data_IF_239056050698
#
_entry.id   IF_239056050698
#
_cell.length_a   1.000
_cell.length_b   1.000
_cell.length_c   1.000
_cell.angle_alpha   90.00
_cell.angle_beta   90.00
_cell.angle_gamma   90.00
#
_symmetry.space_group_name_H-M   'P 1'
#
loop_
_entity.id
_entity.type
_entity.pdbx_description
1 polymer ?
#
# COMPACT_ATOMS: atom_id res chain seq x y z
N UNK A 1 -19.68 24.70 -10.35
CA UNK A 1 -18.54 25.49 -9.10
C UNK A 1 -19.20 25.85 -8.07
N UNK A 2 -20.08 25.39 -7.51
CA UNK A 2 -20.87 25.88 -6.10
C UNK A 2 -21.31 25.22 -4.90
N UNK A 3 -20.47 23.55 -5.01
CA UNK A 3 -21.65 22.49 -4.58
C UNK A 3 -20.64 22.35 -3.29
N UNK A 4 -18.93 22.68 -3.08
CA UNK A 4 -18.08 22.40 -2.32
C UNK A 4 -17.49 23.68 -1.17
N UNK A 5 -18.27 24.03 -0.28
CA UNK A 5 -18.48 25.10 0.34
C UNK A 5 -16.72 26.12 0.94
N UNK A 6 -15.90 25.61 -0.06
CA UNK A 6 -14.50 26.10 0.05
C UNK A 6 -14.20 27.62 -0.34
N UNK A 7 -15.13 28.70 -0.27
CA UNK A 7 -15.52 29.63 -0.65
C UNK A 7 -15.64 30.36 0.16
N UNK A 8 -16.18 30.34 1.55
CA UNK A 8 -16.93 30.94 2.42
C UNK A 8 -16.42 31.28 3.64
N UNK A 9 -14.45 31.27 3.87
CA UNK A 9 -14.05 32.08 4.61
C UNK A 9 -12.88 32.63 4.31
N UNK A 10 -13.13 34.18 4.26
CA UNK A 10 -12.35 35.09 4.08
C UNK A 10 -10.98 34.69 4.70
N UNK A 11 -9.67 34.80 3.89
CA UNK A 11 -8.51 34.26 4.33
C UNK A 11 -7.72 35.43 5.25
N UNK A 12 -7.25 35.39 6.20
CA UNK A 12 -6.97 36.26 7.36
C UNK A 12 -6.12 36.87 6.43
N UNK A 13 -5.77 38.28 6.91
CA UNK A 13 -4.48 39.35 6.60
C UNK A 13 -3.37 38.21 6.55
N UNK A 14 -3.35 37.51 7.77
CA UNK A 14 -1.92 36.86 7.77
C UNK A 14 -1.91 35.65 6.32
N UNK A 15 -2.96 34.72 6.12
CA UNK A 15 -2.74 34.21 5.24
C UNK A 15 -2.37 34.59 3.96
N UNK A 16 -3.06 35.76 3.63
CA UNK A 16 -2.92 36.60 2.70
C UNK A 16 -1.73 37.43 2.59
N UNK A 17 -0.58 37.57 2.99
CA UNK A 17 0.65 37.99 3.72
C UNK A 17 1.44 36.90 2.96
N UNK A 18 0.91 35.18 3.87
CA UNK A 18 1.85 34.51 3.36
C UNK A 18 1.71 34.06 1.92
N UNK A 19 0.67 34.30 1.22
CA UNK A 19 0.16 33.74 -0.32
C UNK A 19 1.25 34.91 -1.06
N UNK A 20 1.29 36.33 -0.54
CA UNK A 20 1.89 37.36 -0.96
C UNK A 20 3.48 37.43 -1.33
N UNK A 21 4.00 36.61 -0.28
CA UNK A 21 5.30 35.83 -0.35
C UNK A 21 5.55 34.96 -1.21
N UNK A 22 5.07 33.95 -1.34
CA UNK A 22 4.59 33.02 -2.33
C UNK A 22 4.77 33.25 -3.87
N UNK A 23 3.67 34.27 -4.06
CA UNK A 23 3.88 35.01 -5.71
C UNK A 23 5.38 35.70 -5.75
N UNK A 24 5.70 36.15 -4.69
CA UNK A 24 7.11 37.31 -4.88
C UNK A 24 7.84 36.14 -5.50
N UNK A 25 7.98 34.55 -5.16
CA UNK A 25 8.71 33.72 -5.66
C UNK A 25 8.56 33.57 -6.90
N UNK A 26 7.30 33.09 -7.03
CA UNK A 26 6.28 32.78 -8.16
C UNK A 26 7.36 33.38 -9.30
N UNK A 27 7.31 35.01 -9.54
CA UNK A 27 7.07 35.73 -9.89
C UNK A 27 8.96 36.36 -10.52
N UNK A 28 10.06 35.66 -9.41
CA UNK A 28 11.62 35.60 -9.71
C UNK A 28 11.50 34.47 -10.58
N UNK A 29 10.68 33.21 -10.51
CA UNK A 29 11.64 31.90 -11.03
C UNK A 29 10.64 31.57 -12.45
N UNK A 30 9.11 31.94 -12.48
CA UNK A 30 8.66 31.86 -13.60
C UNK A 30 9.28 32.52 -14.85
N UNK A 31 9.21 31.50 -15.94
CA UNK A 31 9.99 31.86 -17.28
C UNK A 31 8.64 32.90 -18.11
N UNK A 32 7.26 32.61 -17.55
CA UNK A 32 6.45 34.10 -17.94
C UNK A 32 5.30 34.27 -16.90
N UNK A 33 4.93 35.82 -17.43
CA UNK A 33 4.62 36.21 -15.65
C UNK A 33 2.69 36.38 -15.22
N UNK A 34 2.40 36.07 -16.96
CA UNK A 34 0.91 36.25 -17.37
C UNK A 34 0.29 35.07 -17.24
N UNK A 35 0.67 34.07 -15.97
CA UNK A 35 -0.01 32.69 -15.52
C UNK A 35 -0.85 32.95 -14.44
N UNK A 36 -1.87 33.71 -14.38
CA UNK A 36 -2.44 33.89 -13.06
C UNK A 36 -3.42 32.42 -12.76
N UNK A 37 -3.73 31.62 -13.58
CA UNK A 37 -4.21 30.36 -13.91
C UNK A 37 -3.54 29.68 -12.93
N UNK A 38 -2.13 29.73 -12.80
CA UNK A 38 -1.31 29.15 -12.24
C UNK A 38 -1.28 29.21 -10.73
N UNK A 39 -1.43 30.56 -10.41
CA UNK A 39 -1.00 30.75 -9.35
C UNK A 39 -2.88 30.30 -8.53
N UNK A 40 -4.03 30.70 -9.37
CA UNK A 40 -4.98 30.38 -8.74
C UNK A 40 -5.23 28.97 -8.41
N UNK A 41 -4.51 28.16 -9.36
CA UNK A 41 -4.74 26.62 -9.26
C UNK A 41 -3.96 26.08 -7.63
N UNK A 42 -2.72 26.67 -7.29
CA UNK A 42 -2.08 26.66 -6.70
C UNK A 42 -2.81 27.28 -5.21
N UNK A 43 -3.52 28.38 -5.03
CA UNK A 43 -4.28 28.88 -3.57
C UNK A 43 -5.58 27.83 -3.66
N UNK A 44 -5.90 27.59 -4.66
CA UNK A 44 -7.14 26.64 -4.14
C UNK A 44 -6.39 25.33 -3.59
N UNK A 45 -5.50 24.30 -4.07
CA UNK A 45 -4.99 23.16 -3.68
C UNK A 45 -4.27 23.93 -2.47
N UNK A 46 -3.65 24.89 -1.58
CA UNK A 46 -3.43 25.52 -0.52
C UNK A 46 -4.50 25.25 0.14
N UNK A 47 -5.81 25.94 -0.11
CA UNK A 47 -6.93 26.16 0.78
C UNK A 47 -7.46 24.53 1.01
N UNK A 48 -7.53 23.85 -0.49
CA UNK A 48 -7.78 22.74 0.26
C UNK A 48 -7.19 21.66 1.12
N UNK A 49 -6.01 21.62 1.11
CA UNK A 49 -5.05 21.44 2.25
C UNK A 49 -5.75 22.13 3.43
N UNK A 50 -5.47 23.19 3.57
CA UNK A 50 -5.79 23.72 4.98
C UNK A 50 -7.35 23.06 5.27
N UNK A 51 -8.27 22.88 4.36
CA UNK A 51 -9.60 22.38 4.79
C UNK A 51 -9.80 20.69 4.96
N UNK A 52 -8.62 20.78 4.55
CA UNK A 52 -8.90 18.88 4.57
C UNK A 52 -7.96 18.05 5.46
N UNK A 53 -6.63 18.30 5.68
CA UNK A 53 -6.11 17.69 6.11
C UNK A 53 -6.12 17.60 7.43
N UNK A 54 -5.95 15.98 8.06
CA UNK A 54 -6.30 15.51 8.88
C UNK A 54 -5.68 16.19 10.69
N UNK A 55 -4.71 16.97 10.48
CA UNK A 55 -4.63 17.98 11.61
C UNK A 55 -4.56 19.69 10.96
N UNK A 56 -4.73 20.25 12.06
CA UNK A 56 -4.28 21.88 11.37
C UNK A 56 -2.83 22.25 11.65
N UNK A 57 -2.78 22.70 10.49
CA UNK A 57 -1.44 23.46 9.80
C UNK A 57 -1.35 24.77 9.87
N UNK A 58 -0.06 25.42 10.20
CA UNK A 58 0.24 26.37 10.12
C UNK A 58 0.34 27.02 8.72
N UNK A 59 -0.10 28.35 8.37
CA UNK A 59 -0.21 28.56 6.72
C UNK A 59 1.15 29.23 6.36
N UNK A 60 2.29 29.86 7.43
CA UNK A 60 3.27 30.14 7.11
C UNK A 60 4.22 28.78 6.78
N UNK A 61 4.04 27.66 7.71
CA UNK A 61 4.91 26.43 7.40
C UNK A 61 4.62 25.67 6.02
N UNK A 62 3.61 25.91 5.50
CA UNK A 62 2.93 25.58 4.34
C UNK A 62 3.40 26.48 3.18
N UNK A 63 3.40 27.38 3.52
CA UNK A 63 4.15 28.01 2.22
C UNK A 63 5.11 28.37 2.70
N UNK A 64 6.44 27.99 3.56
CA UNK A 64 7.58 27.96 3.42
C UNK A 64 8.12 26.63 2.92
N UNK A 65 7.58 25.58 3.11
CA UNK A 65 7.68 24.45 2.48
C UNK A 65 7.26 24.19 1.03
N UNK A 66 6.21 24.80 0.68
CA UNK A 66 6.00 25.48 -0.82
C UNK A 66 7.32 25.88 -1.90
N UNK A 67 7.89 27.17 -0.97
CA UNK A 67 8.93 28.02 -1.13
C UNK A 67 10.16 27.10 -1.23
N UNK A 68 10.45 25.92 -0.15
CA UNK A 68 11.43 25.47 -0.48
C UNK A 68 11.58 24.06 -1.26
N UNK A 69 10.30 23.69 -1.68
CA UNK A 69 10.17 22.96 -2.66
C UNK A 69 10.08 23.38 -4.18
N UNK A 70 10.30 24.78 -4.55
CA UNK A 70 10.39 25.15 -5.74
C UNK A 70 11.74 25.74 -5.91
N UNK A 71 12.51 26.39 -4.37
CA UNK A 71 14.15 26.44 -4.83
C UNK A 71 15.13 25.26 -4.55
N UNK A 72 14.71 24.34 -3.91
CA UNK A 72 15.47 22.86 -3.70
C UNK A 72 16.84 22.92 -5.20
N UNK A 73 16.50 22.63 -6.17
CA UNK A 73 17.42 22.44 -7.28
C UNK A 73 17.92 24.20 -7.38
N UNK A 74 17.70 25.24 -6.69
CA UNK A 74 18.87 26.43 -7.14
C UNK A 74 18.40 26.66 -8.61
N UNK A 75 17.08 27.20 -8.90
CA UNK A 75 16.81 27.20 -10.22
C UNK A 75 17.32 28.78 -11.24
N UNK A 76 17.74 29.06 -12.01
CA UNK A 76 18.11 30.31 -12.23
C UNK A 76 17.02 31.28 -12.75
N UNK A 77 16.58 32.70 -11.98
CA UNK A 77 15.40 33.25 -12.18
C UNK A 77 14.96 33.29 -13.35
N UNK A 78 13.82 33.12 -13.61
CA UNK A 78 12.73 33.16 -14.94
C UNK A 78 13.11 32.15 -15.55
N UNK A 79 13.33 30.59 -15.21
CA UNK A 79 13.64 29.45 -16.31
C UNK A 79 12.52 28.43 -16.10
N UNK A 80 11.91 28.89 -15.18
CA UNK A 80 10.77 27.70 -14.45
C UNK A 80 9.63 27.54 -15.52
N UNK A 81 8.87 26.95 -16.45
CA UNK A 81 7.71 27.04 -16.80
C UNK A 81 6.93 27.33 -15.55
N UNK A 82 5.88 28.03 -15.62
CA UNK A 82 4.35 28.05 -14.81
C UNK A 82 3.68 26.47 -14.16
N UNK A 83 3.76 25.94 -15.01
CA UNK A 83 3.51 24.57 -14.57
C UNK A 83 4.35 23.41 -13.71
N UNK A 84 5.37 23.29 -14.18
CA UNK A 84 6.60 23.32 -12.96
C UNK A 84 6.89 23.46 -11.73
N UNK A 85 6.69 24.94 -12.08
CA UNK A 85 6.78 26.01 -10.87
C UNK A 85 5.82 25.67 -9.68
N UNK A 86 4.86 25.64 -9.76
CA UNK A 86 3.34 25.19 -9.27
C UNK A 86 3.57 23.78 -9.02
N UNK A 87 4.06 22.71 -9.53
CA UNK A 87 4.04 21.54 -9.43
C UNK A 87 5.11 21.18 -8.27
N UNK A 88 6.23 21.69 -8.18
CA UNK A 88 7.33 21.46 -7.58
C UNK A 88 7.05 22.23 -6.06
N UNK A 89 6.03 23.28 -6.34
CA UNK A 89 5.52 24.12 -4.63
C UNK A 89 4.55 23.26 -3.82
N UNK A 90 3.73 22.31 -4.51
CA UNK A 90 2.91 21.55 -4.43
C UNK A 90 3.78 20.57 -3.37
N UNK A 91 4.30 19.92 -4.53
CA UNK A 91 5.67 18.96 -3.97
C UNK A 91 5.64 19.11 -2.54
N UNK A 92 6.74 19.80 -2.09
CA UNK A 92 7.33 20.73 -1.22
C UNK A 92 6.08 21.17 -0.36
N UNK A 93 5.12 21.58 -0.51
CA UNK A 93 4.03 22.22 0.27
C UNK A 93 3.73 20.54 1.01
N UNK A 94 3.28 19.30 0.21
CA UNK A 94 2.32 18.47 0.73
C UNK A 94 3.47 17.31 1.82
N UNK A 95 4.59 17.06 0.79
CA UNK A 95 6.21 16.28 1.14
C UNK A 95 6.18 16.83 2.69
N UNK A 96 5.96 18.13 3.32
CA UNK A 96 6.13 18.68 4.50
C UNK A 96 5.07 18.02 5.27
N UNK A 97 3.80 17.44 5.13
CA UNK A 97 2.85 17.18 5.88
C UNK A 97 2.82 15.60 6.66
N UNK A 98 3.21 15.05 5.88
CA UNK A 98 3.13 13.35 6.18
C UNK A 98 3.81 12.21 4.66
N UNK A 99 4.11 11.30 4.72
CA UNK A 99 4.63 10.45 3.58
C UNK A 99 4.18 10.29 2.76
N UNK A 100 2.47 10.08 3.20
CA UNK A 100 1.72 9.80 2.23
C UNK A 100 0.76 10.96 1.62
N UNK A 101 0.60 11.74 2.12
CA UNK A 101 0.42 13.12 1.05
C UNK A 101 1.57 13.51 -0.34
N UNK A 102 0.53 13.73 -1.47
CA UNK A 102 1.13 14.14 -2.81
C UNK A 102 0.28 14.71 -3.25
N UNK A 103 1.45 15.41 -4.37
CA UNK A 103 0.17 15.98 -5.84
C UNK A 103 0.66 15.21 -6.57
N UNK A 104 -0.42 14.84 -7.20
CA UNK A 104 -0.96 13.93 -8.78
C UNK A 104 -0.83 14.51 -9.96
N UNK A 105 -0.07 15.06 -10.44
CA UNK A 105 -0.08 15.40 -12.17
C UNK A 105 -1.41 14.53 -12.67
N UNK A 106 -2.13 14.88 -14.25
CA UNK A 106 -3.02 14.36 -15.11
C UNK A 106 -2.56 12.59 -15.13
N UNK A 107 -1.42 12.82 -15.34
CA UNK A 107 -1.16 11.41 -15.58
C UNK A 107 -0.87 10.48 -14.23
N UNK A 108 -0.52 10.76 -13.18
CA UNK A 108 -0.60 9.76 -11.77
C UNK A 108 -1.53 9.69 -11.40
N UNK A 109 -2.48 10.47 -11.66
CA UNK A 109 -3.85 10.72 -11.23
C UNK A 109 -4.62 9.37 -12.08
N UNK A 110 -4.49 9.19 -13.38
CA UNK A 110 -5.20 8.26 -14.20
C UNK A 110 -4.62 6.85 -13.52
N UNK A 111 -3.33 6.89 -13.60
CA UNK A 111 -2.65 5.64 -13.33
C UNK A 111 -3.07 4.79 -12.27
N UNK A 112 -3.39 5.82 -10.83
CA UNK A 112 -3.29 5.69 -9.81
C UNK A 112 -4.97 4.64 -10.12
N UNK A 113 -6.26 5.40 -10.63
CA UNK A 113 -7.63 5.34 -10.72
C UNK A 113 -7.26 3.44 -11.72
N UNK A 114 -6.19 3.31 -12.38
CA UNK A 114 -6.20 2.40 -13.25
C UNK A 114 -5.86 1.29 -12.24
N UNK A 115 -4.44 1.49 -11.61
CA UNK A 115 -4.07 0.40 -10.33
C UNK A 115 -5.24 -0.04 -9.84
N UNK A 116 -6.31 1.00 -9.04
CA UNK A 116 -7.52 0.25 -7.88
C UNK A 116 -8.31 -0.81 -8.25
N UNK A 117 -8.22 -0.46 -9.86
CA UNK A 117 -9.18 -2.04 -10.92
C UNK A 117 -8.12 -3.34 -10.63
N UNK A 118 -7.09 -3.26 -10.46
CA UNK A 118 -6.07 -4.31 -10.33
C UNK A 118 -5.50 -4.69 -11.48
N UNK A 119 -5.95 -3.58 -12.47
CA UNK A 119 -6.07 -3.85 -14.40
C UNK A 119 -4.82 -2.83 -14.97
N UNK A 120 -3.67 -2.76 -15.12
CA UNK A 120 -2.98 -1.88 -15.92
C UNK A 120 -2.60 -2.22 -16.94
N UNK A 121 -2.37 -0.79 -17.98
CA UNK A 121 -1.79 -1.16 -19.35
C UNK A 121 0.18 -1.02 -19.15
N UNK A 122 0.67 -2.62 -19.74
CA UNK A 122 1.37 -2.65 -19.19
C UNK A 122 2.37 -4.31 -19.71
N UNK A 123 3.57 -4.48 -19.57
CA UNK A 123 4.17 -5.69 -20.59
C UNK A 123 3.65 -7.16 -19.00
N UNK A 124 3.38 -6.97 -17.73
CA UNK A 124 3.29 -8.32 -16.94
C UNK A 124 4.74 -8.29 -16.46
N UNK A 125 5.35 -7.71 -16.24
CA UNK A 125 6.77 -7.84 -15.21
C UNK A 125 6.90 -7.75 -14.16
N UNK A 126 7.56 -8.08 -13.02
CA UNK A 126 8.19 -7.74 -11.98
C UNK A 126 9.54 -7.13 -12.06
N UNK A 127 9.43 -6.50 -11.59
CA UNK A 127 11.36 -5.85 -11.89
C UNK A 127 11.52 -5.13 -10.36
N UNK A 128 13.28 -5.17 -10.51
CA UNK A 128 13.92 -4.74 -9.57
C UNK A 128 15.04 -3.68 -9.94
N UNK A 129 15.80 -3.06 -9.11
CA UNK A 129 17.28 -2.01 -9.62
C UNK A 129 18.11 -3.04 -9.45
N UNK A 130 18.93 -3.54 -10.05
CA UNK A 130 20.45 -3.91 -9.95
C UNK A 130 21.44 -3.80 -10.64
N UNK A 131 22.47 -3.50 -9.77
CA UNK A 131 23.45 -2.62 -10.72
C UNK A 131 23.42 -1.62 -11.53
N UNK A 132 22.00 -0.65 -11.41
CA UNK A 132 21.82 0.28 -11.87
C UNK A 132 21.37 -0.10 -13.33
N UNK A 133 20.78 -1.20 -13.74
CA UNK A 133 20.03 -2.20 -14.70
C UNK A 133 18.59 -2.35 -13.92
N UNK A 134 17.79 -2.07 -14.79
CA UNK A 134 16.38 -3.24 -14.48
C UNK A 134 16.54 -4.58 -14.59
N UNK A 135 16.40 -5.18 -13.49
CA UNK A 135 16.08 -6.58 -13.31
C UNK A 135 14.86 -7.25 -13.39
N UNK A 136 14.74 -7.65 -14.30
CA UNK A 136 13.37 -8.97 -13.94
C UNK A 136 13.28 -10.04 -12.97
N UNK A 137 12.79 -9.77 -12.19
CA UNK A 137 12.21 -10.47 -11.19
C UNK A 137 11.96 -12.28 -11.65
N UNK A 138 10.71 -11.65 -12.04
CA UNK A 138 9.74 -12.66 -12.67
C UNK A 138 8.48 -11.88 -13.69
N UNK A 139 8.58 -12.75 -15.13
CA UNK A 139 7.25 -12.39 -15.51
C UNK A 139 5.78 -13.05 -14.85
N UNK A 140 4.84 -12.38 -15.17
CA UNK A 140 3.71 -12.85 -14.91
C UNK A 140 3.01 -13.76 -15.59
N UNK A 141 2.50 -14.99 -14.99
CA UNK A 141 2.00 -16.12 -15.77
C UNK A 141 0.76 -15.02 -17.04
N UNK A 142 0.77 -16.16 -18.17
CA UNK A 142 -0.01 -15.09 -18.57
C UNK A 142 0.05 -14.41 -19.64
N UNK A 143 0.93 -13.07 -19.26
CA UNK A 143 1.13 -12.07 -19.49
C UNK A 143 2.12 -12.28 -20.85
N UNK A 144 1.79 -10.74 -21.40
CA UNK A 144 2.88 -10.63 -22.55
C UNK A 144 4.11 -10.66 -22.98
N UNK A 145 4.40 -10.41 -21.78
CA UNK A 145 5.93 -10.56 -21.15
C UNK A 145 6.73 -11.87 -21.04
N UNK A 146 6.02 -12.86 -20.34
CA UNK A 146 5.96 -14.54 -20.66
C UNK A 146 5.82 -14.61 -21.83
N UNK A 147 5.06 -14.43 -22.79
CA UNK A 147 4.61 -14.73 -24.16
C UNK A 147 6.01 -14.26 -25.11
N UNK A 148 6.47 -13.16 -24.95
CA UNK A 148 7.56 -12.67 -25.80
C UNK A 148 9.03 -13.59 -24.84
N UNK A 149 8.70 -14.38 -24.18
CA UNK A 149 9.81 -15.19 -23.77
C UNK A 149 10.68 -14.20 -22.56
N UNK A 150 10.65 -13.60 -22.25
CA UNK A 150 11.29 -12.70 -20.97
C UNK A 150 11.65 -13.41 -19.99
N UNK A 151 12.31 -13.68 -19.18
CA UNK A 151 12.86 -14.57 -18.26
C UNK A 151 13.45 -13.70 -16.88
N UNK A 152 13.37 -14.82 -15.92
CA UNK A 152 13.79 -14.41 -14.57
C UNK A 152 15.29 -14.25 -14.28
N UNK A 153 15.65 -13.45 -14.44
CA UNK A 153 17.16 -13.00 -14.26
C UNK A 153 17.59 -12.12 -15.24
N UNK A 154 16.86 -11.74 -16.52
CA UNK A 154 16.83 -11.08 -17.41
C UNK A 154 17.11 -9.14 -17.37
N UNK A 155 19.01 -8.57 -17.55
CA UNK A 155 18.42 -6.94 -17.50
C UNK A 155 18.15 -6.29 -18.70
N UNK A 156 17.12 -5.50 -18.65
CA UNK A 156 16.58 -4.58 -19.12
C UNK A 156 17.97 -3.28 -19.84
N UNK A 157 18.83 -2.87 -20.59
CA UNK A 157 19.63 -2.34 -20.79
C UNK A 157 19.04 -0.96 -21.46
N UNK A 158 18.28 -0.92 -22.32
CA UNK A 158 17.21 -0.15 -22.86
C UNK A 158 15.85 -0.37 -23.32
N UNK A 159 14.96 0.95 -23.31
CA UNK A 159 13.44 0.87 -23.52
C UNK A 159 14.01 1.73 -24.71
N UNK A 160 12.71 0.86 -25.98
CA UNK A 160 12.58 1.81 -26.77
C UNK A 160 13.71 2.82 -27.65
N UNK A 161 15.33 2.09 -27.22
CA UNK A 161 16.36 2.26 -27.70
C UNK A 161 16.97 3.57 -26.97
N UNK A 162 16.36 4.28 -25.39
CA UNK A 162 16.82 4.72 -24.46
C UNK A 162 17.51 3.94 -23.23
N UNK A 163 18.72 4.07 -23.18
CA UNK A 163 19.50 3.63 -22.43
C UNK A 163 18.56 3.49 -20.56
N UNK A 164 18.58 2.56 -20.01
CA UNK A 164 18.02 2.76 -18.70
C UNK A 164 18.76 3.19 -17.26
N UNK A 165 20.35 2.81 -18.04
CA UNK A 165 21.17 3.59 -16.55
C UNK A 165 21.22 4.94 -16.40
N UNK A 166 21.33 4.88 -15.21
CA UNK A 166 20.87 6.68 -14.23
C UNK A 166 19.68 6.76 -14.84
N UNK A 167 18.78 5.93 -15.14
CA UNK A 167 16.74 6.72 -14.28
C UNK A 167 16.87 5.82 -13.30
N UNK A 168 15.80 6.18 -12.67
CA UNK A 168 15.28 5.36 -11.51
C UNK A 168 14.35 4.55 -11.61
N UNK A 169 14.21 3.52 -11.07
CA UNK A 169 13.64 2.00 -10.75
C UNK A 169 12.04 2.67 -11.42
N UNK A 170 11.80 3.76 -11.26
CA UNK A 170 10.08 4.22 -11.30
C UNK A 170 10.24 4.98 -12.69
N UNK A 171 11.08 5.65 -13.24
CA UNK A 171 11.08 6.16 -14.80
C UNK A 171 11.09 4.76 -15.54
N UNK A 172 12.07 4.10 -15.56
CA UNK A 172 11.88 2.94 -16.07
C UNK A 172 10.39 1.82 -16.30
N UNK A 173 10.22 1.83 -15.37
CA UNK A 173 8.86 1.29 -14.94
C UNK A 173 7.40 2.52 -15.86
N UNK A 174 7.50 3.56 -15.94
CA UNK A 174 7.06 4.17 -16.44
C UNK A 174 6.51 4.14 -17.73
N UNK A 175 7.98 4.33 -18.61
CA UNK A 175 8.38 3.82 -19.72
C UNK A 175 7.60 2.73 -19.96
N UNK A 176 8.02 1.78 -19.16
CA UNK A 176 7.51 -0.06 -19.68
C UNK A 176 5.65 0.21 -19.93
N UNK A 177 5.32 0.84 -19.15
CA UNK A 177 4.20 1.19 -19.16
C UNK A 177 3.39 1.84 -20.10
N UNK A 178 2.06 1.95 -20.79
CA UNK A 178 1.31 2.59 -21.87
C UNK A 178 0.18 2.01 -22.28
N UNK A 179 -0.21 2.40 -23.01
CA UNK A 179 -1.84 1.95 -23.96
C UNK A 179 -1.49 0.62 -24.06
N UNK A 180 -2.66 0.03 -24.27
CA UNK A 180 -2.48 -1.99 -24.35
C UNK A 180 -2.83 -1.77 -25.77
N UNK A 181 -1.98 -2.79 -26.69
CA UNK A 181 -2.15 -2.46 -28.28
C UNK A 181 -0.85 -1.86 -28.90
N UNK A 182 -0.18 -1.13 -27.80
CA UNK A 182 1.18 -0.41 -28.45
C UNK A 182 2.36 -1.28 -28.11
N UNK A 183 3.60 -1.09 -28.90
CA UNK A 183 4.44 -1.96 -28.84
C UNK A 183 5.58 -0.74 -28.37
N UNK A 184 6.10 -2.12 -27.55
CA UNK A 184 7.76 -1.59 -26.62
C UNK A 184 8.63 -2.04 -27.24
N UNK A 185 10.00 -2.17 -27.50
CA UNK A 185 11.58 -2.94 -27.80
C UNK A 185 12.04 -2.34 -26.06
N UNK A 186 12.41 -4.08 -25.70
CA UNK A 186 13.01 -4.01 -24.84
C UNK A 186 14.15 -4.33 -24.88
N UNK A 187 15.43 -3.74 -24.73
CA UNK A 187 16.96 -4.52 -24.82
C UNK A 187 17.42 -5.11 -23.81
N UNK A 188 17.47 -6.09 -24.21
CA UNK A 188 17.74 -7.68 -22.96
C UNK A 188 19.00 -8.01 -22.80
N UNK A 189 20.14 -8.28 -21.75
CA UNK A 189 20.71 -9.31 -21.39
C UNK A 189 20.96 -10.05 -20.27
N UNK A 190 20.98 -11.32 -21.03
CA UNK A 190 20.93 -12.29 -20.40
C UNK A 190 22.11 -12.97 -20.20
N UNK A 191 22.43 -13.41 -18.79
CA UNK A 191 23.94 -13.94 -18.64
C UNK A 191 25.43 -13.26 -19.62
N UNK A 192 26.02 -14.46 -20.24
CA UNK A 192 26.91 -14.10 -21.25
C UNK A 192 26.14 -13.63 -23.16
N UNK A 193 25.23 -14.11 -23.23
CA UNK A 193 24.61 -13.85 -24.33
C UNK A 193 24.55 -12.34 -24.77
N UNK A 194 25.02 -12.19 -25.75
CA UNK A 194 24.98 -10.53 -26.76
C UNK A 194 23.38 -10.29 -26.36
N UNK A 195 23.41 -8.85 -25.84
CA UNK A 195 22.10 -8.07 -25.84
C UNK A 195 21.51 -8.48 -27.48
N UNK A 196 19.90 -8.61 -27.29
CA UNK A 196 19.00 -8.49 -27.79
C UNK A 196 17.62 -8.15 -28.06
N UNK A 197 16.55 -7.66 -28.80
CA UNK A 197 16.10 -6.68 -28.69
C UNK A 197 14.73 -7.86 -28.19
N UNK A 198 13.44 -7.89 -27.36
CA UNK A 198 12.40 -7.84 -27.87
C UNK A 198 11.29 -7.53 -27.37
N UNK A 199 10.83 -7.34 -28.76
CA UNK A 199 9.25 -6.42 -28.84
C UNK A 199 8.38 -7.10 -28.14
N UNK A 200 7.28 -6.57 -27.15
CA UNK A 200 6.62 -6.54 -26.54
C UNK A 200 5.45 -6.25 -26.40
N UNK A 201 4.05 -6.52 -27.59
CA UNK A 201 2.86 -5.63 -27.26
C UNK A 201 1.87 -5.03 -26.20
N UNK A 202 2.22 -3.84 -25.39
CA UNK A 202 1.07 -3.97 -24.25
C UNK A 202 0.25 -4.76 -24.19
N UNK A 203 -0.75 -4.97 -22.63
CA UNK A 203 -1.85 -5.73 -23.09
C UNK A 203 -2.11 -4.73 -21.34
N UNK A 204 -3.83 -4.72 -20.98
CA UNK A 204 -4.45 -4.58 -19.87
C UNK A 204 -4.08 -6.02 -18.88
N UNK A 205 -2.81 -5.81 -18.32
CA UNK A 205 -2.20 -6.84 -17.18
C UNK A 205 -3.33 -7.08 -16.19
N UNK A 206 -3.66 -8.04 -15.75
CA UNK A 206 -4.83 -8.49 -14.93
C UNK A 206 -4.09 -9.22 -13.79
N UNK A 207 -3.86 -8.71 -12.23
CA UNK A 207 -3.28 -9.30 -11.16
C UNK A 207 -4.34 -9.97 -10.53
N UNK A 208 -4.29 -10.84 -10.29
CA UNK A 208 -4.90 -12.40 -9.42
C UNK A 208 -4.54 -11.57 -7.95
N UNK A 209 -5.53 -10.42 -7.37
CA UNK A 209 -5.28 -10.47 -5.93
C UNK A 209 -5.49 -11.11 -5.04
N UNK A 210 -5.93 -12.52 -5.01
CA UNK A 210 -6.48 -13.34 -4.41
C UNK A 210 -5.99 -14.69 -4.57
N UNK A 211 -5.37 -15.39 -4.45
CA UNK A 211 -4.72 -16.78 -4.56
C UNK A 211 -5.09 -17.66 -3.51
N UNK A 212 -5.60 -18.88 -3.85
CA UNK A 212 -5.92 -20.02 -2.96
C UNK A 212 -5.83 -21.28 -3.52
N UNK A 213 -5.67 -22.42 -2.42
CA UNK A 213 -5.25 -23.59 -2.59
C UNK A 213 -5.76 -24.51 -1.47
N UNK A 214 -6.26 -25.68 -1.27
CA UNK A 214 -6.29 -26.58 -0.24
C UNK A 214 -4.93 -27.73 0.01
N UNK A 215 -3.79 -27.35 1.06
CA UNK A 215 -3.04 -28.48 1.25
C UNK A 215 -3.57 -29.40 2.19
N UNK A 216 -4.01 -30.61 1.66
CA UNK A 216 -4.42 -31.82 2.48
C UNK A 216 -5.59 -31.28 3.38
N UNK A 217 -5.73 -30.63 4.81
CA UNK A 217 -6.83 -30.72 5.44
C UNK A 217 -6.72 -28.87 6.01
N UNK A 218 -6.03 -27.76 4.90
CA UNK A 218 -6.15 -26.82 5.29
C UNK A 218 -6.14 -25.81 4.12
N UNK A 219 -6.89 -24.89 4.18
CA UNK A 219 -7.65 -24.20 3.25
C UNK A 219 -6.45 -23.02 2.98
N UNK A 220 -6.11 -22.22 2.28
CA UNK A 220 -4.82 -21.67 2.26
C UNK A 220 -5.25 -20.34 0.97
N UNK A 221 -5.58 -19.37 1.59
CA UNK A 221 -5.65 -18.20 1.01
C UNK A 221 -4.75 -17.23 1.34
N UNK A 222 -4.06 -16.30 0.00
CA UNK A 222 -3.53 -14.96 -0.12
C UNK A 222 -4.15 -14.24 -1.16
N UNK A 223 -4.07 -13.08 -0.04
CA UNK A 223 -4.27 -11.58 -0.77
C UNK A 223 -3.36 -10.74 -0.53
N UNK A 224 -3.01 -10.29 -1.66
CA UNK A 224 -1.66 -10.17 -2.31
C UNK A 224 -2.03 -8.20 -2.32
N UNK A 225 -2.92 -7.96 -3.00
CA UNK A 225 -3.78 -6.58 -2.53
C UNK A 225 -4.70 -6.21 -2.83
N UNK A 226 -5.64 -5.19 -1.89
CA UNK A 226 -7.03 -4.96 -1.99
C UNK A 226 -7.21 -3.88 -3.25
N UNK A 227 -7.56 -5.34 -3.80
CA UNK A 227 -8.18 -4.62 -5.36
C UNK A 227 -9.56 -4.99 -5.67
N UNK A 228 -11.05 -4.43 -6.53
CA UNK A 228 -12.31 -4.75 -6.73
C UNK A 228 -12.43 -6.12 -7.03
N UNK A 229 -10.49 -6.82 -6.66
CA UNK A 229 -11.13 -8.48 -7.42
C UNK A 229 -11.44 -8.86 -6.08
N UNK A 230 -11.28 -8.37 -5.05
CA UNK A 230 -11.16 -9.26 -3.69
C UNK A 230 -12.40 -10.19 -3.34
N UNK A 231 -13.47 -9.48 -3.61
CA UNK A 231 -14.79 -9.88 -3.14
C UNK A 231 -14.62 -11.22 -3.93
N UNK A 232 -14.85 -11.31 -5.45
CA UNK A 232 -15.37 -12.76 -6.33
C UNK A 232 -13.90 -13.64 -5.82
N UNK A 233 -12.60 -13.12 -5.84
CA UNK A 233 -11.75 -14.40 -5.35
C UNK A 233 -12.18 -15.02 -3.78
N UNK A 234 -12.49 -14.31 -3.14
CA UNK A 234 -12.68 -14.60 -1.69
C UNK A 234 -13.58 -15.80 -1.72
N UNK A 235 -15.11 -15.73 -2.43
CA UNK A 235 -16.27 -15.71 -2.57
C UNK A 235 -15.96 -17.67 -3.54
N UNK A 236 -15.10 -17.51 -4.52
CA UNK A 236 -14.40 -18.77 -5.29
C UNK A 236 -13.54 -19.30 -4.34
N UNK A 237 -12.61 -18.68 -3.47
CA UNK A 237 -12.06 -20.00 -2.26
C UNK A 237 -12.83 -20.86 -1.73
N UNK A 238 -13.89 -19.82 -1.35
CA UNK A 238 -14.85 -20.28 0.07
C UNK A 238 -15.49 -21.44 -0.43
N UNK A 239 -16.00 -21.39 -2.12
CA UNK A 239 -16.85 -22.17 -2.83
C UNK A 239 -15.77 -23.71 -2.95
N UNK A 240 -14.87 -23.47 -3.35
CA UNK A 240 -14.09 -24.67 -3.37
C UNK A 240 -13.62 -25.63 -2.23
N UNK A 241 -13.00 -24.37 -1.03
CA UNK A 241 -13.19 -24.70 -0.10
C UNK A 241 -14.27 -25.75 0.75
N UNK A 242 -15.58 -25.51 0.26
CA UNK A 242 -16.86 -26.00 0.61
C UNK A 242 -17.16 -27.38 -0.62
N UNK A 243 -16.24 -27.45 -1.25
CA UNK A 243 -16.75 -29.23 -1.92
C UNK A 243 -15.98 -30.21 -1.38
N UNK A 244 -15.42 -30.06 -0.58
CA UNK A 244 -14.26 -31.33 0.47
C UNK A 244 -15.53 -31.38 1.42
N UNK A 245 -15.67 -32.53 1.57
CA UNK A 245 -16.86 -33.19 2.62
C UNK A 245 -16.26 -32.88 4.32
N UNK A 246 -17.63 -32.42 4.31
CA UNK A 246 -17.51 -32.03 6.11
C UNK A 246 -16.79 -32.76 6.87
N UNK A 247 -15.87 -32.12 7.74
CA UNK A 247 -14.83 -32.50 8.88
C UNK A 247 -13.42 -32.52 8.31
N UNK A 248 -13.20 -32.71 7.06
CA UNK A 248 -12.16 -32.81 5.95
C UNK A 248 -11.19 -31.51 6.08
N UNK A 249 -11.45 -30.57 6.35
CA UNK A 249 -10.88 -29.03 6.06
C UNK A 249 -10.99 -28.83 8.37
N UNK A 250 -9.87 -28.93 8.74
CA UNK A 250 -9.35 -28.30 10.19
C UNK A 250 -9.15 -27.12 10.38
N UNK A 251 -9.13 -26.08 9.48
CA UNK A 251 -9.25 -24.67 9.35
C UNK A 251 -8.41 -23.97 7.91
N UNK A 252 -8.37 -23.14 7.83
CA UNK A 252 -7.37 -21.85 7.09
C UNK A 252 -6.97 -20.83 7.53
N UNK A 253 -5.51 -21.07 6.48
CA UNK A 253 -5.06 -19.34 6.89
C UNK A 253 -5.12 -18.18 6.03
N UNK A 254 -5.70 -17.09 6.50
CA UNK A 254 -5.73 -16.06 5.68
C UNK A 254 -4.27 -15.40 5.57
N UNK A 255 -3.24 -15.07 4.45
CA UNK A 255 -1.85 -14.96 4.28
C UNK A 255 -2.18 -13.31 4.04
N UNK A 256 -1.43 -12.12 4.80
CA UNK A 256 -1.61 -11.15 4.19
C UNK A 256 -0.36 -10.43 4.50
N UNK A 257 0.91 -11.45 4.49
CA UNK A 257 1.88 -11.26 4.62
C UNK A 257 2.60 -10.37 2.98
N UNK A 258 3.16 -9.06 3.38
CA UNK A 258 3.77 -8.61 2.71
C UNK A 258 2.94 -8.25 1.47
N UNK A 259 1.37 -7.47 1.87
CA UNK A 259 0.18 -6.72 1.27
C UNK A 259 0.43 -5.47 1.72
N UNK A 260 0.67 -4.47 0.92
CA UNK A 260 0.90 -3.11 1.25
C UNK A 260 -0.60 -2.00 1.69
N UNK A 261 -1.90 -3.06 1.40
CA UNK A 261 -3.30 -2.76 1.60
C UNK A 261 -3.66 -2.89 0.04
N UNK A 262 -4.39 -1.50 0.15
CA UNK A 262 -5.29 -1.17 -0.97
C UNK A 262 -6.85 -0.45 -0.65
N UNK A 263 -7.73 -0.80 -1.41
CA UNK A 263 -9.02 -0.53 -1.33
C UNK A 263 -9.68 -0.74 0.27
N UNK A 264 -10.04 0.10 0.50
CA UNK A 264 -10.97 0.46 2.18
C UNK A 264 -12.27 -0.77 2.16
N UNK A 265 -12.87 -0.41 1.14
CA UNK A 265 -13.97 -0.76 0.66
C UNK A 265 -14.14 -2.95 0.81
N UNK A 266 -12.49 -3.20 0.16
CA UNK A 266 -12.39 -4.60 -0.24
C UNK A 266 -12.02 -5.26 0.99
N UNK A 267 -11.39 -4.40 2.24
CA UNK A 267 -10.62 -4.83 3.52
C UNK A 267 -11.89 -4.82 4.21
N UNK A 268 -12.89 -3.99 4.21
CA UNK A 268 -14.34 -4.09 4.77
C UNK A 268 -15.25 -5.38 4.27
N UNK A 269 -14.85 -5.80 2.93
CA UNK A 269 -15.77 -6.81 2.65
C UNK A 269 -14.78 -8.03 3.10
N UNK A 270 -13.49 -8.22 2.93
CA UNK A 270 -13.13 -9.60 3.38
C UNK A 270 -13.16 -9.90 4.82
N UNK A 271 -13.14 -8.74 5.64
CA UNK A 271 -13.72 -8.79 7.39
C UNK A 271 -15.01 -9.45 7.71
N UNK A 272 -15.79 -8.55 6.78
CA UNK A 272 -17.56 -9.01 6.63
C UNK A 272 -17.21 -10.67 6.74
N UNK A 273 -16.55 -11.07 5.50
CA UNK A 273 -17.00 -12.22 5.27
C UNK A 273 -16.56 -13.55 6.38
N UNK A 274 -16.18 -13.02 7.48
CA UNK A 274 -15.63 -13.64 8.30
C UNK A 274 -16.56 -13.10 9.90
N UNK A 275 -17.16 -12.31 9.75
CA UNK A 275 -17.36 -11.77 11.23
C UNK A 275 -19.29 -11.56 11.02
N UNK A 276 -19.96 -12.24 11.85
CA UNK A 276 -21.17 -11.60 12.26
C UNK A 276 -21.88 -10.34 12.72
N UNK A 277 -21.12 -10.08 13.35
CA UNK A 277 -21.45 -8.71 14.28
C UNK A 277 -20.14 -7.67 14.59
N UNK A 278 -20.30 -6.62 15.06
CA UNK A 278 -19.18 -5.83 15.77
C UNK A 278 -18.84 -4.88 15.08
N UNK A 279 -18.31 -4.02 15.26
CA UNK A 279 -17.38 -3.04 14.48
C UNK A 279 -16.03 -3.70 13.59
N UNK A 280 -15.74 -3.56 12.32
CA UNK A 280 -14.83 -3.75 11.68
C UNK A 280 -13.71 -2.40 11.91
N UNK A 281 -13.80 -1.71 11.50
CA UNK A 281 -13.09 0.32 11.62
C UNK A 281 -13.93 1.13 11.64
N UNK A 282 -13.49 1.98 12.81
CA UNK A 282 -13.73 3.25 12.77
C UNK A 282 -12.77 4.07 11.90
N UNK A 283 -13.29 5.29 10.76
CA UNK A 283 -12.29 6.38 9.88
C UNK A 283 -13.24 7.51 10.79
N UNK A 284 -11.70 8.33 11.39
CA UNK A 284 -12.14 9.51 12.56
C UNK A 284 -11.31 10.90 11.58
N UNK A 285 -11.89 11.56 11.21
CA UNK A 285 -11.05 12.90 10.72
C UNK A 285 -11.20 14.08 11.69
N UNK A 286 -10.57 15.00 10.75
CA UNK A 286 -10.27 16.26 12.05
C UNK A 286 -11.47 16.90 12.54
N UNK A 287 -12.85 16.68 12.21
CA UNK A 287 -13.99 16.95 12.80
C UNK A 287 -14.98 15.95 13.24
N UNK A 288 -15.38 16.06 14.12
CA UNK A 288 -16.62 14.60 14.93
C UNK A 288 -17.71 14.07 13.98
N UNK A 289 -17.77 15.13 12.99
CA UNK A 289 -18.90 14.83 11.86
C UNK A 289 -18.47 13.96 10.78
N UNK A 290 -16.71 13.88 9.91
CA UNK A 290 -16.21 13.18 9.89
C UNK A 290 -15.73 11.74 10.33
N UNK A 291 -16.74 11.26 11.67
CA UNK A 291 -16.33 10.13 11.76
C UNK A 291 -17.65 9.26 11.11
N UNK A 292 -17.13 7.83 10.76
CA UNK A 292 -17.61 6.99 9.93
C UNK A 292 -17.22 5.65 10.98
N UNK A 293 -18.21 4.80 11.49
CA UNK A 293 -18.16 3.19 11.85
C UNK A 293 -18.08 2.67 10.49
N UNK A 294 -17.70 1.46 10.64
CA UNK A 294 -18.18 0.09 9.24
C UNK A 294 -18.42 -1.21 10.47
N UNK A 295 -19.14 -1.76 10.54
CA UNK A 295 -19.95 -2.58 11.09
C UNK A 295 -20.02 -4.08 10.17
N UNK A 296 -19.83 -5.22 10.83
CA UNK A 296 -19.76 -6.37 10.01
C UNK A 296 -21.42 -6.33 10.22
N UNK A 297 -22.05 -7.67 9.13
CA UNK A 297 -23.07 -7.80 9.01
C UNK A 297 -23.48 -9.74 9.29
N UNK A 298 -24.69 -10.03 9.26
CA UNK A 298 -24.54 -11.52 9.57
C UNK A 298 -23.65 -12.64 8.42
N UNK A 299 -22.94 -13.61 9.00
CA UNK A 299 -22.86 -14.03 7.83
C UNK A 299 -21.27 -14.51 7.90
N UNK A 300 -20.64 -15.82 8.30
CA UNK A 300 -19.47 -17.19 8.07
C UNK A 300 -19.24 -17.19 7.22
N UNK A 301 -18.33 -16.52 5.89
CA UNK A 301 -18.27 -17.56 4.85
C UNK A 301 -17.50 -18.94 5.13
N UNK A 302 -16.36 -19.14 6.33
CA UNK A 302 -15.93 -19.98 6.86
C UNK A 302 -16.70 -21.19 8.06
N UNK A 303 -17.49 -20.59 7.83
CA UNK A 303 -18.63 -21.94 8.87
C UNK A 303 -18.29 -21.95 10.42
N UNK A 304 -17.09 -21.16 11.21
CA UNK A 304 -16.82 -21.25 12.38
C UNK A 304 -15.14 -22.20 12.02
N UNK A 305 -14.83 -22.59 10.70
CA UNK A 305 -13.65 -23.12 10.84
C UNK A 305 -12.66 -21.73 11.17
N UNK A 306 -11.38 -22.77 12.30
CA UNK A 306 -10.19 -21.90 13.03
C UNK A 306 -9.65 -21.00 11.64
N UNK A 307 -8.96 -19.81 11.85
CA UNK A 307 -8.69 -18.76 11.06
C UNK A 307 -7.06 -18.37 11.19
N UNK A 308 -6.25 -18.53 10.76
CA UNK A 308 -4.89 -18.33 11.06
C UNK A 308 -4.67 -16.96 10.32
N UNK A 309 -4.68 -15.95 10.86
CA UNK A 309 -4.13 -14.64 10.08
C UNK A 309 -2.87 -14.38 10.02
N UNK A 310 -1.84 -14.63 8.59
CA UNK A 310 -0.62 -13.87 8.96
C UNK A 310 -0.18 -12.62 8.27
N UNK A 311 0.56 -12.28 8.97
CA UNK A 311 1.40 -10.81 9.05
C UNK A 311 2.61 -11.05 9.18
N UNK A 312 2.80 -9.70 8.53
CA UNK A 312 4.45 -9.26 9.04
C UNK A 312 4.78 -7.46 8.51
N UNK A 313 5.79 -7.57 8.56
CA UNK A 313 6.33 -5.48 8.03
C UNK A 313 5.90 -4.95 6.96
N UNK A 314 5.57 -6.10 5.90
CA UNK A 314 5.02 -5.51 5.04
C UNK A 314 3.33 -5.54 5.00
N UNK A 315 3.25 -5.88 5.72
CA UNK A 315 1.12 -5.83 6.19
C UNK A 315 0.94 -4.31 6.52
N UNK A 316 0.35 -3.72 5.49
CA UNK A 316 -0.03 -2.13 5.51
C UNK A 316 -1.32 -2.05 5.43
N UNK A 317 -2.13 -1.06 5.72
CA UNK A 317 -3.56 -0.12 5.63
C UNK A 317 -4.40 -1.03 5.70
N UNK A 318 -5.39 -1.54 4.77
CA UNK A 318 -6.64 -2.73 4.70
C UNK A 318 -5.71 -3.53 5.10
N UNK A 319 -4.56 -4.43 5.21
CA UNK A 319 -4.02 -5.39 5.98
C UNK A 319 -4.40 -5.52 7.30
N UNK A 320 -3.67 -4.47 7.84
CA UNK A 320 -4.04 -4.25 8.90
C UNK A 320 -5.34 -4.11 9.77
N UNK A 321 -6.62 -3.68 9.19
CA UNK A 321 -7.77 -3.62 8.83
C UNK A 321 -8.17 -4.83 9.33
N UNK A 322 -8.04 -5.43 8.09
CA UNK A 322 -8.27 -7.14 8.51
C UNK A 322 -8.07 -7.69 9.98
N UNK A 323 -6.43 -7.55 9.89
CA UNK A 323 -5.90 -8.49 11.21
C UNK A 323 -6.45 -7.68 12.44
N UNK A 324 -6.47 -6.66 12.38
CA UNK A 324 -7.13 -6.59 13.88
C UNK A 324 -8.77 -6.56 14.10
N UNK A 325 -9.49 -6.63 13.33
CA UNK A 325 -11.41 -6.60 13.35
C UNK A 325 -10.95 -8.29 13.16
N UNK A 326 -10.77 -9.28 13.01
CA UNK A 326 -11.05 -10.81 13.10
C UNK A 326 -10.23 -11.06 14.63
N UNK A 327 -8.85 -10.79 15.20
CA UNK A 327 -8.37 -10.27 15.92
C UNK A 327 -9.20 -9.84 17.29
N UNK A 328 -9.33 -8.90 17.07
CA UNK A 328 -10.37 -8.51 18.32
C UNK A 328 -11.62 -8.71 18.65
N UNK A 329 -12.06 -9.62 17.76
CA UNK A 329 -13.22 -10.38 17.80
C UNK A 329 -13.34 -12.16 17.84
N UNK A 330 -11.65 -12.13 18.23
CA UNK A 330 -11.15 -13.67 18.46
C UNK A 330 -11.74 -14.15 17.57
N UNK A 331 -12.38 -13.78 15.99
CA UNK A 331 -12.32 -14.73 15.04
C UNK A 331 -11.45 -15.34 14.51
N UNK A 332 -10.24 -15.06 14.75
CA UNK A 332 -9.13 -15.48 14.04
C UNK A 332 -7.91 -15.36 14.95
N UNK A 333 -6.77 -16.50 14.74
CA UNK A 333 -5.47 -16.18 15.25
C UNK A 333 -4.77 -15.20 14.88
N UNK A 334 -4.33 -14.14 15.36
CA UNK A 334 -2.70 -13.56 14.49
C UNK A 334 -1.75 -13.94 14.41
N UNK A 335 -0.91 -14.41 13.53
CA UNK A 335 0.47 -14.97 13.57
C UNK A 335 1.42 -14.46 12.88
N UNK A 336 2.81 -14.21 13.05
CA UNK A 336 4.01 -13.97 12.32
C UNK A 336 4.63 -12.61 13.20
N UNK A 337 4.98 -11.37 12.15
CA UNK A 337 5.97 -10.48 12.95
C UNK A 337 4.97 -9.24 12.95
N UNK A 338 4.75 -7.94 13.70
CA UNK A 338 4.21 -6.72 13.65
C UNK A 338 4.23 -5.90 12.75
N UNK A 339 3.27 -5.53 12.39
CA UNK A 339 2.42 -5.00 10.87
C UNK A 339 3.61 -3.66 11.08
N UNK A 340 3.58 -2.89 9.79
CA UNK A 340 3.39 -1.86 9.18
C UNK A 340 3.49 -0.43 10.07
N UNK A 341 2.42 -0.44 10.37
CA UNK A 341 1.62 0.37 10.98
C UNK A 341 0.62 1.66 10.66
N UNK A 342 0.23 1.67 8.97
CA UNK A 342 0.01 2.62 8.16
C UNK A 342 -1.79 2.98 8.51
N UNK A 343 -2.27 3.39 9.66
CA UNK A 343 -3.53 3.79 10.09
C UNK A 343 -3.92 5.32 9.16
N UNK A 344 -3.08 5.67 8.61
CA UNK A 344 -3.93 7.23 7.54
C UNK A 344 -4.76 7.02 6.36
N UNK A 345 -6.00 7.35 6.08
CA UNK A 345 -6.74 7.06 5.57
C UNK A 345 -6.56 8.65 4.49
N UNK A 346 -5.70 8.35 2.50
CA UNK A 346 -5.92 9.19 2.06
C UNK A 346 -7.07 9.35 1.03
N UNK A 347 -7.53 10.74 0.86
CA UNK A 347 -8.63 11.34 -0.23
C UNK A 347 -8.28 12.13 -1.30
N UNK A 348 -8.46 11.26 -2.48
CA UNK A 348 -7.80 11.87 -3.57
C UNK A 348 -9.03 13.26 -3.94
N UNK A 349 -8.66 14.06 -4.45
CA UNK A 349 -9.32 15.44 -4.51
C UNK A 349 -8.30 15.90 -5.82
N UNK A 350 -9.37 15.68 -6.83
CA UNK A 350 -9.31 16.13 -7.98
C UNK A 350 -9.26 17.67 -7.97
N UNK A 351 -8.32 18.38 -8.94
CA UNK A 351 -8.02 19.82 -9.11
C UNK A 351 -9.14 20.51 -10.34
N UNK A 352 -8.66 21.65 -10.19
CA UNK A 352 -9.87 22.22 -11.21
C UNK A 352 -9.58 22.09 -12.94
N UNK A 353 -8.05 21.95 -13.13
CA UNK A 353 -7.63 21.96 -14.02
C UNK A 353 -6.99 20.31 -14.72
N UNK A 354 -6.15 20.04 -13.80
CA UNK A 354 -5.59 18.64 -14.35
C UNK A 354 -4.86 17.79 -12.64
N UNK A 355 -5.01 16.66 -12.57
CA UNK A 355 -4.36 16.05 -11.57
C UNK A 355 -5.15 16.24 -9.90
N UNK A 356 -4.95 15.98 -9.06
CA UNK A 356 -5.36 15.61 -7.93
C UNK A 356 -4.75 15.82 -7.22
N UNK A 357 -4.90 16.10 -5.42
CA UNK A 357 -4.30 16.22 -4.29
C UNK A 357 -4.54 14.85 -3.73
N UNK A 358 -3.73 13.90 -3.31
CA UNK A 358 -3.82 13.00 -2.42
C UNK A 358 -3.06 13.31 -1.11
N UNK A 359 -4.53 13.39 -0.12
CA UNK A 359 -4.35 13.77 1.03
C UNK A 359 -4.77 13.39 2.30
N UNK A 360 -3.76 13.25 3.28
CA UNK A 360 -4.52 12.58 4.57
C UNK A 360 -5.58 13.20 5.20
N UNK A 361 -6.68 12.96 5.17
CA UNK A 361 -7.69 13.62 5.46
C UNK A 361 -8.58 12.58 7.14
N UNK A 362 -8.35 12.03 7.61
CA UNK A 362 -8.65 10.84 8.37
C UNK A 362 -7.82 9.78 8.90
N UNK A 363 -7.46 9.08 9.89
CA UNK A 363 -7.27 8.26 10.55
C UNK A 363 -8.12 6.48 10.99
N UNK A 364 -7.51 5.86 10.89
CA UNK A 364 -8.54 4.39 10.79
C UNK A 364 -7.88 3.71 12.20
N UNK A 365 -9.02 3.08 13.09
CA UNK A 365 -9.17 3.49 14.28
C UNK A 365 -10.07 1.70 14.27
N UNK A 366 -8.57 0.83 14.95
CA UNK A 366 -9.53 -0.43 15.13
C UNK A 366 -10.96 -0.47 16.37
N UNK A 367 -11.16 -1.88 16.07
CA UNK A 367 -12.44 -1.93 17.02
C UNK A 367 -12.33 -1.59 18.82
N UNK A 368 -11.08 -1.89 19.59
CA UNK A 368 -10.39 -1.50 20.36
C UNK A 368 -10.57 0.19 20.81
N UNK A 369 -10.85 1.22 19.68
CA UNK A 369 -10.91 2.20 19.90
C UNK A 369 -9.43 3.45 19.52
N UNK A 370 -8.32 2.29 19.25
CA UNK A 370 -7.42 2.97 19.54
C UNK A 370 -6.99 2.82 18.19
N UNK A 371 -5.72 3.94 17.48
CA UNK A 371 -5.58 3.96 15.85
C UNK A 371 -4.24 3.06 16.13
N UNK A 372 -4.45 2.03 14.52
CA UNK A 372 -3.12 1.62 14.11
C UNK A 372 -1.82 2.60 13.70
N UNK A 373 -1.93 3.55 13.20
CA UNK A 373 -1.36 4.83 12.91
C UNK A 373 0.11 4.61 13.85
N UNK A 374 1.61 4.54 13.03
CA UNK A 374 2.50 4.55 14.11
C UNK A 374 2.84 2.90 14.62
N UNK A 375 2.17 2.28 15.13
CA UNK A 375 1.59 1.68 16.01
C UNK A 375 1.42 -0.29 14.81
N UNK A 376 0.70 -0.28 14.13
CA UNK A 376 0.43 -1.62 13.53
C UNK A 376 -0.57 -2.53 14.21
N UNK A 377 -0.19 -3.71 14.00
CA UNK A 377 -1.34 -4.86 14.70
C UNK A 377 -0.27 -6.22 15.15
N UNK A 378 -0.09 -6.27 16.58
CA UNK A 378 0.71 -6.69 17.30
C UNK A 378 0.15 -8.72 16.87
N UNK A 379 0.99 -9.24 17.03
CA UNK A 379 0.05 -10.99 16.26
C UNK A 379 -0.06 -11.64 17.79
N UNK A 380 -0.98 -12.66 18.07
CA UNK A 380 -1.29 -12.86 19.25
C UNK A 380 0.11 -13.98 19.15
N UNK A 381 0.80 -14.44 18.33
CA UNK A 381 1.60 -14.93 17.95
C UNK A 381 2.91 -14.57 17.43
N UNK A 382 3.97 -14.19 18.02
CA UNK A 382 4.91 -13.54 17.41
C UNK A 382 5.49 -14.56 16.49
N UNK A 383 6.03 -14.81 15.58
CA UNK A 383 7.23 -15.59 14.92
C UNK A 383 8.61 -14.82 15.06
N UNK A 384 9.28 -15.16 15.73
CA UNK A 384 11.12 -14.29 15.34
C UNK A 384 11.56 -15.15 14.34
N UNK A 385 11.59 -13.93 13.43
CA UNK A 385 12.34 -13.83 12.19
C UNK A 385 13.91 -14.46 12.61
N UNK A 386 14.95 -15.46 11.82
CA UNK A 386 16.22 -15.30 11.72
C UNK A 386 17.10 -14.56 11.66
N UNK A 387 16.73 -13.68 10.90
CA UNK A 387 17.26 -12.62 10.99
C UNK A 387 16.51 -11.31 10.90
N UNK A 388 17.36 -10.61 11.99
CA UNK A 388 16.19 -9.04 12.47
C UNK A 388 16.36 -8.12 11.42
N UNK A 389 15.99 -8.36 10.38
CA UNK A 389 15.59 -6.65 9.31
C UNK A 389 14.30 -6.92 9.51
N UNK A 390 14.22 -6.06 10.25
CA UNK A 390 12.53 -5.23 11.39
C UNK A 390 11.97 -4.21 9.93
N UNK A 391 12.58 -4.26 8.87
CA UNK A 391 11.89 -3.35 7.68
C UNK A 391 11.61 -2.06 8.19
N UNK A 392 11.65 -1.13 7.25
CA UNK A 392 11.33 0.47 7.41
C UNK A 392 9.65 0.08 8.55
N UNK A 393 9.22 1.01 9.33
CA UNK A 393 8.02 0.81 9.71
C UNK A 393 7.50 2.37 9.49
N UNK A 394 5.83 2.41 9.69
CA UNK A 394 5.39 4.01 9.25
C UNK A 394 6.22 5.06 10.20
N UNK A 395 6.29 4.47 11.52
CA UNK A 395 7.42 5.00 12.51
C UNK A 395 8.50 5.96 12.18
N UNK A 396 8.87 5.03 11.27
CA UNK A 396 10.27 5.49 11.21
C UNK A 396 10.32 6.17 9.34
N UNK A 397 9.27 6.32 8.89
CA UNK A 397 9.21 7.37 7.41
C UNK A 397 9.12 8.57 8.54
N UNK A 398 10.17 9.50 6.97
CA UNK A 398 10.25 11.25 7.26
C UNK A 398 8.47 11.84 7.47
N UNK A 399 8.60 13.12 8.42
CA UNK A 399 7.11 12.87 8.71
C UNK A 399 5.80 12.37 9.26
N UNK A 400 5.83 10.81 9.75
CA UNK A 400 5.12 10.07 9.65
C UNK A 400 4.45 10.97 10.76
N UNK A 401 2.86 10.57 10.99
CA UNK A 401 2.22 11.25 11.85
C UNK A 401 2.15 9.90 13.13
N UNK A 402 2.28 10.66 14.30
CA UNK A 402 2.25 10.17 15.47
C UNK A 402 0.79 9.14 15.62
N UNK A 403 1.60 7.89 16.63
CA UNK A 403 0.41 6.82 17.05
C UNK A 403 -0.14 7.42 18.22
N UNK A 404 -1.29 6.36 18.75
CA UNK A 404 -1.52 6.63 20.46
C UNK A 404 -1.09 5.47 20.88
N UNK A 405 0.15 6.15 21.69
CA UNK A 405 1.00 5.05 22.46
C UNK A 405 0.20 3.82 22.87
N UNK A 406 0.21 3.02 22.65
CA UNK A 406 -0.26 1.44 23.15
C UNK A 406 1.01 0.98 24.05
N UNK A 407 1.16 0.38 25.46
CA UNK A 407 2.41 -0.24 25.92
C UNK A 407 1.91 -2.09 25.23
N UNK A 408 2.97 -2.10 24.61
CA UNK A 408 3.26 -3.41 24.13
C UNK A 408 2.69 -4.47 25.34
N UNK A 409 1.72 -5.72 24.46
CA UNK A 409 1.48 -6.46 24.88
C UNK A 409 2.07 -7.07 25.60
N UNK A 410 3.00 -7.11 26.46
CA UNK A 410 4.24 -8.08 27.20
C UNK A 410 4.10 -9.83 27.45
N UNK A 411 3.10 -9.90 26.70
CA UNK A 411 2.70 -11.44 27.40
C UNK A 411 2.49 -12.41 25.95
N UNK A 412 2.77 -11.53 24.50
CA UNK A 412 2.34 -12.65 23.32
C UNK A 412 3.41 -13.75 23.69
N UNK A 413 3.10 -15.02 23.08
CA UNK A 413 3.91 -16.45 22.92
C UNK A 413 4.63 -16.28 21.91
N UNK A 414 6.01 -15.87 21.98
CA UNK A 414 7.10 -16.01 21.07
C UNK A 414 8.16 -17.36 20.94
N UNK A 415 7.74 -17.63 19.42
CA UNK A 415 8.22 -18.71 18.86
C UNK A 415 9.51 -18.39 17.66
N UNK A 416 10.70 -19.55 17.85
CA UNK A 416 11.56 -19.05 16.82
C UNK A 416 10.97 -19.92 15.71
N UNK A 417 11.50 -18.76 14.34
CA UNK A 417 10.76 -19.47 13.62
C UNK A 417 11.78 -20.64 12.85
N UNK A 418 12.95 -20.63 13.60
CA UNK A 418 13.76 -22.31 13.80
C UNK A 418 13.05 -23.58 13.74
N UNK A 419 11.73 -23.52 14.64
CA UNK A 419 11.36 -24.34 15.68
C UNK A 419 10.05 -24.57 14.29
N UNK A 420 9.63 -23.69 13.61
CA UNK A 420 8.84 -24.48 12.90
C UNK A 420 8.93 -25.27 11.35
N UNK A 421 8.02 -25.88 10.80
CA UNK A 421 8.19 -26.59 10.11
C UNK A 421 8.10 -25.82 8.85
N UNK A 422 8.74 -26.65 7.73
CA UNK A 422 9.31 -26.23 6.51
C UNK A 422 7.61 -26.05 5.84
N UNK A 423 6.82 -25.61 5.11
CA UNK A 423 5.53 -26.28 4.01
C UNK A 423 5.74 -25.45 3.02
N UNK A 424 5.51 -26.35 2.11
CA UNK A 424 5.73 -25.90 0.69
C UNK A 424 6.90 -26.00 -0.17
N UNK A 425 6.91 -26.10 -1.52
CA UNK A 425 8.30 -26.02 -2.52
C UNK A 425 9.10 -24.93 -2.09
N UNK A 426 9.17 -23.04 -1.70
CA UNK A 426 9.34 -22.29 -0.94
C UNK A 426 10.09 -22.87 0.63
N UNK A 427 9.61 -23.98 1.01
CA UNK A 427 10.04 -24.29 2.47
C UNK A 427 9.56 -23.08 4.02
N UNK A 428 8.26 -22.96 3.64
CA UNK A 428 8.05 -21.10 4.15
C UNK A 428 7.91 -22.04 5.65
N UNK A 429 8.63 -21.56 6.44
CA UNK A 429 8.67 -21.63 8.25
C UNK A 429 7.52 -21.42 8.87
N UNK A 430 6.80 -20.19 8.31
CA UNK A 430 5.69 -19.46 9.27
C UNK A 430 4.56 -19.86 8.77
N UNK A 431 4.89 -20.04 7.87
CA UNK A 431 3.26 -21.29 6.66
C UNK A 431 2.59 -22.43 8.05
N UNK A 432 4.11 -22.93 8.10
CA UNK A 432 4.63 -24.76 8.43
C UNK A 432 3.69 -23.78 10.08
N UNK A 433 4.44 -23.00 10.85
CA UNK A 433 3.93 -22.88 12.08
C UNK A 433 2.08 -22.61 12.27
N UNK A 434 2.00 -21.68 11.02
CA UNK A 434 -0.02 -21.64 11.13
C UNK A 434 -0.48 -23.16 10.76
N UNK A 435 0.07 -24.17 9.97
CA UNK A 435 -0.25 -25.66 10.25
C UNK A 435 -0.76 -26.43 11.04
N UNK A 436 0.67 -26.52 11.84
CA UNK A 436 0.64 -26.90 13.38
C UNK A 436 -0.44 -26.44 14.38
N UNK A 437 -0.22 -24.96 14.42
CA UNK A 437 -1.10 -24.50 14.84
C UNK A 437 -2.70 -25.17 14.93
N UNK A 438 -3.32 -24.77 13.44
CA UNK A 438 -4.57 -25.39 13.23
C UNK A 438 -4.71 -26.85 13.28
N UNK A 439 -3.66 -27.84 13.38
CA UNK A 439 -3.90 -29.30 13.59
C UNK A 439 -3.79 -29.37 15.52
N UNK A 440 -2.96 -28.79 15.95
CA UNK A 440 -2.88 -28.46 17.40
C UNK A 440 -4.29 -28.09 18.00
N UNK A 441 -5.17 -27.46 17.22
CA UNK A 441 -6.29 -27.67 17.85
C UNK A 441 -6.37 -26.30 18.67
N UNK A 442 -5.22 -25.83 20.00
CA UNK A 442 -5.27 -24.99 20.60
C UNK A 442 -3.92 -24.82 21.11
N UNK A 443 -3.53 -22.81 21.29
CA UNK A 443 -2.32 -22.39 21.95
C UNK A 443 -1.61 -23.24 22.91
N UNK A 444 -2.41 -23.89 23.60
CA UNK A 444 -1.61 -24.33 24.54
C UNK A 444 -0.73 -25.98 24.27
N UNK A 445 -1.38 -26.28 23.28
CA UNK A 445 -1.06 -27.56 22.54
C UNK A 445 0.13 -27.25 21.23
N UNK A 446 -0.09 -26.32 20.94
CA UNK A 446 0.83 -25.58 19.86
C UNK A 446 1.92 -25.13 20.25
N UNK A 447 2.09 -24.56 21.80
CA UNK A 447 3.13 -24.06 22.39
C UNK A 447 4.16 -25.27 23.31
N UNK A 448 3.42 -26.47 23.17
CA UNK A 448 3.90 -27.29 23.70
C UNK A 448 5.18 -28.42 22.38
N UNK A 449 3.85 -28.35 21.15
CA UNK A 449 4.67 -29.13 20.45
C UNK A 449 5.86 -28.35 19.90
N UNK A 450 5.67 -27.12 19.58
CA UNK A 450 7.10 -26.06 19.23
C UNK A 450 8.32 -25.84 20.77
N UNK A 451 7.89 -26.03 21.84
CA UNK A 451 8.99 -26.44 22.62
C UNK A 451 9.68 -27.85 22.83
N UNK A 452 8.88 -28.73 22.59
CA UNK A 452 9.48 -29.90 22.25
C UNK A 452 10.11 -30.31 21.07
N UNK A 453 10.08 -29.49 19.70
CA UNK A 453 11.03 -29.30 18.86
C UNK A 453 11.99 -28.79 18.87
N UNK A 454 12.00 -27.15 20.18
CA UNK A 454 13.23 -26.42 20.76
C UNK A 454 13.95 -27.22 20.74
N UNK A 455 13.49 -28.31 21.67
CA UNK A 455 14.52 -29.67 22.41
C UNK A 455 15.64 -30.06 21.36
N UNK A 456 14.71 -30.24 20.55
CA UNK A 456 15.36 -31.58 19.32
C UNK A 456 16.38 -31.00 18.23
N UNK A 457 16.24 -29.59 18.51
CA UNK A 457 17.03 -28.80 17.65
C UNK A 457 18.68 -28.08 18.14
N UNK A 458 18.10 -28.24 19.34
CA UNK A 458 19.59 -27.75 20.51
C UNK A 458 20.41 -28.98 20.77
#
# INVERSE_FOLDING_TARGET
>A
MEALGVDRLALSDDTRRELDRFNTVYDRYASTRDAEDRLDYFRFAFRRVRASYVHKVNDADLIDAAIKGVEKDKPAPASLAPSELVEKALDGMLQSLDPHSDYMNAREFEETYISTRGEFGGLGIEVTMDEGLVKIVSPIEDTPAERAGLKPGDRITAVDHEPVMGKSLSDAVAKMRGEPGTEIVLRIRRGSQPEFDVTVVRAVIKVRSVRWRVDGDIGYVRVTRFSEKVEGGIAKAMAELRTRPDGQIRGMVLDLRSNPGGLLDQSLILADSFLDQGTIVSVRGRTAENRRNYDARPGDLARNLPIVVLINGGSASASEIVASALQYHHRATVMGTRSFGKGSVQTIMPLPVEGALRLTTALYYSPSGHTIQAEGVHPDIVIQPENEDAGQRESDLPGALPGEREEEADGNPRISEKTCPEEGERKDRVLGCAYSFLRAGSTESFLAEMAARSRRAS
#
